data_IF_157593262823
#
_entry.id   IF_157593262823
#
_cell.length_a   1.000
_cell.length_b   1.000
_cell.length_c   1.000
_cell.angle_alpha   90.00
_cell.angle_beta   90.00
_cell.angle_gamma   90.00
#
_symmetry.space_group_name_H-M   'P 1'
#
loop_
_entity.id
_entity.type
_entity.pdbx_description
1 polymer ?
#
# COMPACT_ATOMS: atom_id res chain seq x y z
N UNK A 1 9.70 -8.00 -3.64
CA UNK A 1 9.47 -7.17 -2.60
C UNK A 1 7.92 -6.50 -3.13
N UNK A 2 6.69 -6.87 -2.92
CA UNK A 2 5.30 -6.52 -3.67
C UNK A 2 5.15 -4.77 -3.38
N UNK A 3 5.30 -4.22 -2.64
CA UNK A 3 4.80 -2.75 -2.26
C UNK A 3 6.06 -2.33 -2.44
N UNK A 4 7.44 -2.26 -2.65
CA UNK A 4 8.40 -1.22 -2.86
C UNK A 4 8.67 -1.44 -3.72
N UNK A 5 8.53 -2.65 -4.85
CA UNK A 5 8.34 -2.81 -6.76
C UNK A 5 7.24 -2.46 -7.11
N UNK A 6 6.37 -1.88 -6.60
CA UNK A 6 5.65 -1.03 -7.83
C UNK A 6 5.42 0.24 -7.85
N UNK A 7 5.41 0.88 -9.44
CA UNK A 7 5.81 1.17 -10.87
C UNK A 7 4.97 2.57 -9.59
N UNK A 8 5.55 3.48 -9.65
CA UNK A 8 4.58 5.11 -9.31
C UNK A 8 4.95 5.29 -7.75
N UNK A 9 5.35 3.98 -7.31
CA UNK A 9 5.74 4.39 -5.41
C UNK A 9 7.21 4.49 -5.19
N UNK A 10 7.61 5.82 -4.90
CA UNK A 10 8.98 5.99 -4.73
C UNK A 10 9.43 6.15 -3.63
N UNK A 11 8.30 5.93 -2.19
CA UNK A 11 8.87 5.59 -1.14
C UNK A 11 8.12 4.18 -0.55
N UNK A 12 8.15 3.74 1.14
CA UNK A 12 7.64 3.23 1.91
C UNK A 12 7.99 3.67 3.08
N UNK A 13 6.84 4.16 3.85
CA UNK A 13 7.30 5.18 5.05
C UNK A 13 7.06 4.14 6.15
N UNK A 14 5.88 3.46 5.87
CA UNK A 14 5.52 2.19 7.28
C UNK A 14 5.15 1.69 6.59
N UNK A 15 5.03 0.45 7.33
CA UNK A 15 3.88 -0.24 6.98
C UNK A 15 3.35 -1.14 8.58
N UNK A 16 2.27 -1.38 8.91
CA UNK A 16 2.15 -1.56 10.10
C UNK A 16 0.33 -2.53 9.86
N UNK A 17 0.30 -3.72 10.75
CA UNK A 17 -0.18 -4.74 10.30
C UNK A 17 -1.18 -4.86 11.89
N UNK A 18 -2.57 -5.04 11.88
CA UNK A 18 -3.85 -5.41 12.76
C UNK A 18 -3.85 -6.53 12.15
N UNK A 19 -4.04 -7.33 13.41
CA UNK A 19 -4.70 -8.99 13.67
C UNK A 19 -6.12 -8.69 14.01
N UNK A 20 -6.76 -9.22 13.06
CA UNK A 20 -8.24 -8.95 13.27
C UNK A 20 -8.95 -10.53 13.82
N UNK A 21 -8.35 -11.35 12.81
CA UNK A 21 -8.88 -12.82 13.73
C UNK A 21 -7.91 -13.44 13.46
N UNK A 22 -7.69 -15.09 14.22
CA UNK A 22 -6.55 -15.86 13.33
C UNK A 22 -5.95 -16.12 12.41
N UNK A 23 -6.82 -15.79 11.50
CA UNK A 23 -6.26 -15.74 9.90
C UNK A 23 -6.36 -14.76 9.06
N UNK A 24 -6.56 -13.44 9.66
CA UNK A 24 -7.09 -12.33 9.00
C UNK A 24 -6.56 -10.93 9.68
N UNK A 25 -5.02 -10.59 8.34
CA UNK A 25 -4.86 -9.60 8.44
C UNK A 25 -5.39 -7.81 7.92
N UNK A 26 -5.02 -6.66 8.56
CA UNK A 26 -5.69 -5.73 7.72
C UNK A 26 -4.12 -4.88 7.85
N UNK A 27 -3.52 -4.89 6.71
CA UNK A 27 -2.33 -3.88 6.46
C UNK A 27 -2.76 -2.04 6.31
N UNK A 28 -2.05 -1.39 6.89
CA UNK A 28 -2.11 -0.45 6.41
C UNK A 28 -1.12 0.08 6.03
N UNK A 29 -0.52 0.98 4.98
CA UNK A 29 0.37 1.00 4.54
C UNK A 29 0.92 2.88 4.36
N UNK A 30 1.40 3.56 4.73
CA UNK A 30 2.32 4.81 4.20
C UNK A 30 2.98 4.98 3.60
N UNK A 31 2.42 5.61 2.39
CA UNK A 31 3.63 5.07 0.85
C UNK A 31 3.48 6.38 0.53
N UNK A 32 4.26 6.56 -0.39
CA UNK A 32 5.06 8.00 -1.32
C UNK A 32 4.83 7.49 -2.42
N UNK A 33 4.50 8.42 -3.41
CA UNK A 33 3.77 8.28 -4.97
C UNK A 33 4.75 9.72 -5.57
N UNK A 34 4.76 9.07 -7.05
CA UNK A 34 5.68 9.90 -8.04
C UNK A 34 4.88 11.37 -8.06
N UNK A 35 5.23 12.16 -7.85
CA UNK A 35 4.99 13.86 -7.42
C UNK A 35 3.64 14.16 -8.80
N UNK A 36 4.01 13.08 -10.19
CA UNK A 36 2.98 13.84 -11.77
C UNK A 36 2.34 12.70 -11.58
N UNK A 37 1.84 11.66 -10.96
CA UNK A 37 0.87 11.51 -10.77
C UNK A 37 -1.10 11.99 -10.17
N UNK A 38 -1.58 11.86 -11.34
CA UNK A 38 -3.30 12.07 -11.24
C UNK A 38 -3.79 11.34 -10.40
N UNK A 39 -4.96 11.81 -9.65
CA UNK A 39 -5.42 11.34 -8.35
C UNK A 39 -5.89 9.93 -8.86
N UNK A 40 -6.79 9.77 -10.31
CA UNK A 40 -6.96 8.85 -10.97
C UNK A 40 -5.98 7.98 -10.84
N UNK A 41 -4.67 7.89 -11.61
CA UNK A 41 -3.34 6.59 -11.55
C UNK A 41 -2.99 6.54 -9.90
N UNK A 42 -3.12 7.37 -8.97
CA UNK A 42 -3.01 6.52 -7.59
C UNK A 42 -3.98 5.71 -7.28
N UNK A 43 -5.24 5.85 -7.88
CA UNK A 43 -6.75 5.47 -7.58
C UNK A 43 -5.92 3.44 -7.96
N UNK A 44 -5.96 4.01 -9.73
CA UNK A 44 -5.41 2.58 -10.15
C UNK A 44 -4.66 1.94 -9.61
N UNK A 45 -3.14 2.46 -9.19
CA UNK A 45 -2.26 1.59 -8.48
C UNK A 45 -2.19 0.98 -7.27
N UNK A 46 -3.42 2.03 -5.94
CA UNK A 46 -3.80 1.46 -4.64
C UNK A 46 -4.61 0.20 -5.03
N UNK A 47 -5.14 0.32 -5.56
CA UNK A 47 -6.71 -0.85 -6.35
C UNK A 47 -5.64 -2.34 -6.72
N UNK A 48 -4.93 -2.03 -7.60
CA UNK A 48 -3.83 -3.06 -8.18
C UNK A 48 -2.86 -3.90 -7.16
N UNK A 49 -2.19 -2.77 -6.46
CA UNK A 49 -1.66 -2.86 -4.98
C UNK A 49 -2.51 -3.66 -4.28
N UNK A 50 -3.57 -3.58 -3.73
CA UNK A 50 -4.44 -4.30 -2.72
C UNK A 50 -4.67 -5.39 -3.44
N UNK A 51 -5.24 -5.80 -4.71
CA UNK A 51 -5.48 -6.98 -5.46
C UNK A 51 -3.99 -8.16 -4.94
N UNK A 52 -2.99 -7.65 -5.53
CA UNK A 52 -2.01 -7.98 -5.31
C UNK A 52 -1.52 -8.70 -3.93
N UNK A 53 -1.65 -7.53 -3.18
CA UNK A 53 -1.52 -8.24 -1.48
C UNK A 53 -2.29 -9.62 -1.00
N UNK A 54 -3.90 -9.37 -1.39
CA UNK A 54 -4.38 -10.29 -0.91
C UNK A 54 -4.39 -11.37 -2.04
N UNK A 55 -3.88 -11.56 -3.52
CA UNK A 55 -3.17 -12.54 -3.94
C UNK A 55 -2.52 -12.98 -3.49
N UNK A 56 -1.02 -12.88 -2.80
CA UNK A 56 -0.02 -13.33 -2.90
C UNK A 56 -0.13 -13.49 -1.03
N UNK A 57 -0.81 -12.57 -0.64
CA UNK A 57 -0.91 -12.96 0.87
C UNK A 57 -2.52 -12.82 1.52
N UNK A 58 -2.72 -14.61 1.43
CA UNK A 58 -4.34 -14.89 1.67
C UNK A 58 -4.70 -14.17 2.55
N UNK A 59 -4.25 -14.32 4.02
CA UNK A 59 -4.98 -13.75 4.80
C UNK A 59 -4.90 -12.14 5.34
N UNK A 60 -4.24 -11.64 4.13
CA UNK A 60 -4.72 -10.13 4.23
C UNK A 60 -6.33 -9.95 3.61
N UNK A 61 -6.80 -9.15 4.42
CA UNK A 61 -7.70 -9.07 4.10
C UNK A 61 -8.70 -7.61 3.74
N UNK A 62 -7.89 -6.91 3.98
CA UNK A 62 -7.94 -5.43 4.17
C UNK A 62 -6.79 -4.46 3.91
N UNK A 63 -6.73 -3.64 3.00
CA UNK A 63 -5.05 -2.63 2.51
C UNK A 63 -6.18 -1.23 2.92
N UNK A 64 -5.23 -0.64 3.71
CA UNK A 64 -5.49 0.90 3.89
C UNK A 64 -4.28 1.54 3.36
N UNK A 65 -4.06 2.84 2.52
CA UNK A 65 -2.83 3.58 2.13
C UNK A 65 -3.61 4.69 2.40
N UNK A 66 -1.92 5.40 3.05
CA UNK A 66 -1.93 7.06 3.11
C UNK A 66 -1.02 6.93 2.15
N UNK A 67 -1.22 8.00 0.74
CA UNK A 67 -0.75 8.57 0.10
C UNK A 67 -0.04 9.89 0.96
N UNK A 68 0.96 9.81 1.25
CA UNK A 68 2.34 10.79 2.13
C UNK A 68 3.78 11.01 1.36
N UNK A 69 4.29 12.10 1.08
CA UNK A 69 5.29 12.22 0.39
C UNK A 69 5.90 12.21 1.56
N UNK A 70 7.27 11.82 1.39
CA UNK A 70 8.40 11.87 2.31
C UNK A 70 8.97 13.10 2.74
N UNK A 71 8.33 14.04 3.94
CA UNK A 71 8.83 14.96 4.78
C UNK A 71 10.02 14.69 5.32
N UNK A 72 11.54 14.63 5.36
CA UNK A 72 12.33 14.95 6.00
C UNK A 72 12.30 15.84 7.19
N UNK A 73 11.98 14.83 8.29
CA UNK A 73 12.05 15.78 9.40
C UNK A 73 13.22 15.72 10.53
#
# INVERSE_FOLDING_TARGET
RIIGETTGITGVNGIITLHMRPDEVMVNASLDFEDKLSAHMVEQITAKLTQKLQHHVPSVKRVFIEAKAWTDA
#
